data_IF_811195121245
#
_entry.id   IF_811195121245
#
_cell.length_a   1.000
_cell.length_b   1.000
_cell.length_c   1.000
_cell.angle_alpha   90.00
_cell.angle_beta   90.00
_cell.angle_gamma   90.00
#
_symmetry.space_group_name_H-M   'P 1'
#
loop_
_entity.id
_entity.type
_entity.pdbx_description
1 polymer ?
#
# COMPACT_ATOMS: atom_id res chain seq x y z
N UNK A 1 -15.17 -17.19 -6.28
CA UNK A 1 -13.57 -17.85 -5.79
C UNK A 1 -12.29 -17.00 -5.83
N UNK A 2 -11.70 -16.90 -4.88
CA UNK A 2 -10.41 -16.04 -5.58
C UNK A 2 -9.76 -17.01 -5.83
N UNK A 3 -9.04 -17.21 -7.22
CA UNK A 3 -7.92 -18.23 -7.71
C UNK A 3 -6.76 -18.13 -7.46
N UNK A 4 -5.50 -18.90 -7.39
CA UNK A 4 -4.49 -18.46 -7.00
C UNK A 4 -3.49 -17.20 -7.83
N UNK A 5 -4.31 -17.48 -9.31
CA UNK A 5 -3.66 -16.47 -10.13
C UNK A 5 -4.09 -14.92 -10.00
N UNK A 6 -5.42 -15.35 -9.52
CA UNK A 6 -6.08 -13.77 -8.93
C UNK A 6 -5.57 -13.25 -7.65
N UNK A 7 -4.84 -14.11 -7.06
CA UNK A 7 -4.83 -13.97 -5.48
C UNK A 7 -2.76 -13.34 -6.10
N UNK A 8 -2.26 -13.86 -6.92
CA UNK A 8 -0.76 -13.38 -7.55
C UNK A 8 -1.01 -12.00 -7.99
N UNK A 9 -2.26 -11.44 -8.65
CA UNK A 9 -2.00 -10.00 -9.36
C UNK A 9 -2.36 -9.45 -8.67
N UNK A 10 -3.11 -9.58 -7.40
CA UNK A 10 -3.30 -8.80 -6.07
C UNK A 10 -2.09 -8.48 -5.83
N UNK A 11 -1.47 -9.68 -5.33
CA UNK A 11 -0.56 -9.05 -4.88
C UNK A 11 0.91 -8.27 -5.16
N UNK A 12 0.90 -8.58 -6.93
CA UNK A 12 1.89 -7.28 -7.63
C UNK A 12 1.14 -6.28 -7.18
N UNK A 13 -0.24 -5.88 -7.74
CA UNK A 13 -1.05 -4.89 -7.79
C UNK A 13 -0.40 -4.03 -6.03
N UNK A 14 -0.06 -4.60 -5.57
CA UNK A 14 -0.09 -4.30 -4.19
C UNK A 14 1.31 -3.82 -3.91
N UNK A 15 2.29 -4.60 -4.13
CA UNK A 15 3.82 -4.32 -4.41
C UNK A 15 4.29 -3.03 -5.34
N UNK A 16 3.44 -2.81 -6.58
CA UNK A 16 3.46 -1.91 -6.98
C UNK A 16 2.76 -0.54 -7.05
N UNK A 17 2.35 -1.09 -6.07
CA UNK A 17 1.65 0.61 -5.34
C UNK A 17 1.92 0.86 -4.06
N UNK A 18 2.73 0.04 -3.37
CA UNK A 18 3.47 0.35 -2.51
C UNK A 18 5.35 1.00 -3.18
N UNK A 19 5.54 0.37 -4.34
CA UNK A 19 7.00 1.11 -4.91
C UNK A 19 6.63 2.40 -5.44
N UNK A 20 4.91 2.50 -5.76
CA UNK A 20 4.53 4.13 -6.06
C UNK A 20 4.73 5.16 -4.76
N UNK A 21 4.34 4.64 -3.64
CA UNK A 21 4.57 5.32 -2.39
C UNK A 21 5.50 5.51 -2.19
N UNK A 22 6.45 4.93 -2.56
CA UNK A 22 8.19 5.45 -1.91
C UNK A 22 8.27 6.38 -3.67
N UNK A 23 8.20 5.98 -4.22
CA UNK A 23 8.98 6.66 -5.54
C UNK A 23 8.03 8.43 -5.35
N UNK A 24 6.96 8.60 -4.86
CA UNK A 24 6.60 9.54 -4.95
C UNK A 24 6.56 10.33 -3.41
N UNK A 25 7.77 9.93 -2.59
CA UNK A 25 7.96 10.40 -1.46
C UNK A 25 8.19 12.21 -1.30
N UNK A 26 8.62 12.67 -2.33
CA UNK A 26 8.92 13.98 -2.55
C UNK A 26 8.08 15.00 -2.68
N UNK A 27 7.09 14.32 -3.26
CA UNK A 27 5.66 15.25 -3.58
C UNK A 27 4.64 14.67 -2.58
N UNK A 28 4.03 15.69 -1.91
CA UNK A 28 2.94 15.43 -0.96
C UNK A 28 1.70 14.79 -1.53
N UNK A 29 1.23 15.81 -2.74
CA UNK A 29 -0.32 15.61 -3.20
C UNK A 29 0.32 13.71 -3.65
N UNK A 30 0.90 13.82 -3.95
CA UNK A 30 1.52 12.15 -5.11
C UNK A 30 1.56 11.11 -4.33
N UNK A 31 2.24 11.41 -3.32
CA UNK A 31 2.22 10.54 -2.12
C UNK A 31 0.84 9.91 -1.48
N UNK A 32 0.07 11.19 -1.20
CA UNK A 32 -1.43 11.16 -0.36
C UNK A 32 -2.12 10.18 -1.22
N UNK A 33 -2.18 10.50 -2.84
CA UNK A 33 -2.78 9.96 -3.46
C UNK A 33 -2.43 8.41 -3.71
N UNK A 34 -1.08 8.00 -3.70
CA UNK A 34 -0.37 6.39 -3.97
C UNK A 34 -1.43 6.48 -2.56
N UNK A 35 -1.16 6.54 -1.91
CA UNK A 35 -1.11 6.28 -0.59
C UNK A 35 -2.48 5.71 -0.61
N UNK A 36 -3.58 6.38 -0.70
CA UNK A 36 -4.68 6.35 -0.58
C UNK A 36 -5.02 4.98 -1.41
N UNK A 37 -4.49 5.04 -2.52
CA UNK A 37 -4.76 3.83 -3.79
C UNK A 37 -4.34 3.05 -2.66
N UNK A 38 -2.95 2.56 -2.47
CA UNK A 38 -2.42 1.42 -2.04
C UNK A 38 -3.45 1.02 -0.77
N UNK A 39 -3.91 1.57 0.26
CA UNK A 39 -4.69 1.28 1.39
C UNK A 39 -5.81 0.87 0.95
N UNK A 40 -7.04 1.55 -0.41
CA UNK A 40 -7.94 1.10 -0.68
C UNK A 40 -7.40 -0.34 -1.09
N UNK A 41 -6.75 -0.53 -2.11
CA UNK A 41 -6.51 -1.97 -2.89
C UNK A 41 -6.26 -3.52 -1.64
N UNK A 42 -5.33 -2.67 -0.39
CA UNK A 42 -5.22 -3.39 0.60
C UNK A 42 -6.35 -3.97 1.33
N UNK A 43 -7.48 -2.72 1.40
CA UNK A 43 -8.72 -3.44 1.89
C UNK A 43 -9.42 -4.18 1.34
N UNK A 44 -9.49 -3.67 -0.03
CA UNK A 44 -10.32 -4.67 -1.15
C UNK A 44 -9.84 -6.27 -1.15
N UNK A 45 -8.54 -6.21 -1.11
CA UNK A 45 -7.56 -8.06 -0.81
C UNK A 45 -8.32 -8.67 0.21
N UNK A 46 -8.29 -7.97 1.10
CA UNK A 46 -8.11 -8.41 2.90
C UNK A 46 -9.85 -8.77 2.18
N UNK A 47 -11.10 -8.07 1.88
CA UNK A 47 -12.40 -7.98 1.86
C UNK A 47 -12.53 -9.36 0.95
N UNK A 48 -11.95 -9.57 0.00
CA UNK A 48 -12.04 -10.43 -1.06
C UNK A 48 -11.26 -12.18 -0.52
N UNK A 49 -10.74 -11.94 0.61
CA UNK A 49 -10.10 -12.81 1.16
C UNK A 49 -8.67 -13.28 0.96
N UNK A 50 -8.03 -12.84 0.26
CA UNK A 50 -6.60 -12.45 -0.48
C UNK A 50 -5.84 -12.85 0.55
N UNK A 51 -6.16 -11.81 1.75
CA UNK A 51 -5.18 -11.65 3.01
C UNK A 51 -6.03 -11.77 4.27
N UNK A 52 -5.09 -12.45 5.14
CA UNK A 52 -6.07 -12.68 6.66
C UNK A 52 -5.59 -11.23 7.37
N UNK A 53 -6.16 -11.28 8.61
CA UNK A 53 -6.35 -10.80 9.23
C UNK A 53 -4.90 -9.79 9.88
N UNK A 54 -4.12 -10.67 9.78
CA UNK A 54 -2.54 -10.77 10.13
C UNK A 54 -1.62 -9.76 9.12
N UNK A 55 -2.10 -10.66 7.78
CA UNK A 55 -0.80 -9.91 6.78
C UNK A 55 -1.50 -8.42 6.34
N UNK A 56 -2.94 -8.48 6.14
CA UNK A 56 -3.56 -6.52 6.11
C UNK A 56 -3.03 -6.40 7.27
N UNK A 57 -2.97 -6.31 8.56
CA UNK A 57 -2.08 -5.41 9.67
C UNK A 57 -1.41 -5.31 9.27
N UNK A 58 -0.29 -6.36 8.92
CA UNK A 58 1.39 -6.29 8.75
C UNK A 58 1.37 -4.81 7.42
N UNK A 59 0.72 -5.50 6.85
CA UNK A 59 0.92 -4.34 5.16
C UNK A 59 0.39 -2.92 5.23
N UNK A 60 -0.50 -3.12 6.56
CA UNK A 60 -1.26 -1.36 7.07
C UNK A 60 0.05 -0.45 7.51
N UNK A 61 0.52 -1.53 8.93
CA UNK A 61 1.33 -0.81 9.18
C UNK A 61 2.80 -0.25 9.06
N UNK A 62 2.91 -1.03 7.91
CA UNK A 62 4.09 -0.93 7.23
C UNK A 62 4.24 0.23 5.98
N UNK A 63 2.88 0.08 5.27
CA UNK A 63 2.36 1.23 4.14
C UNK A 63 2.54 2.55 5.49
N UNK A 64 1.82 2.52 6.29
CA UNK A 64 1.69 4.01 7.42
C UNK A 64 2.79 4.61 7.70
N UNK A 65 3.75 3.60 7.93
CA UNK A 65 5.45 4.15 8.80
C UNK A 65 5.91 4.54 7.66
N UNK A 66 5.65 4.29 6.30
CA UNK A 66 6.62 4.63 4.84
C UNK A 66 5.59 5.69 4.79
N UNK A 67 4.60 5.97 4.53
CA UNK A 67 3.66 7.42 4.27
C UNK A 67 4.39 8.40 5.08
N UNK A 68 4.57 8.15 6.70
CA UNK A 68 4.85 9.15 7.94
C UNK A 68 6.53 9.17 7.58
N UNK A 69 7.38 8.61 6.97
CA UNK A 69 8.71 8.36 6.87
C UNK A 69 9.17 9.97 5.99
N UNK A 70 7.79 10.00 4.80
CA UNK A 70 7.91 10.02 3.35
C UNK A 70 7.75 11.80 4.17
N UNK A 71 6.75 11.92 4.82
CA UNK A 71 6.39 13.12 5.48
C UNK A 71 7.35 13.78 6.25
N UNK A 72 8.18 12.74 6.77
CA UNK A 72 9.10 13.23 7.60
C UNK A 72 10.37 13.79 6.68
N UNK A 73 10.79 13.32 6.00
CA UNK A 73 11.43 13.81 5.23
C UNK A 73 11.44 14.97 3.85
N UNK A 74 9.90 14.94 4.11
CA UNK A 74 9.88 16.51 2.85
C UNK A 74 10.01 17.78 3.92
N UNK A 75 9.64 17.53 5.24
CA UNK A 75 9.64 18.51 6.33
C UNK A 75 10.81 19.17 6.34
N UNK A 76 12.10 17.84 6.57
CA UNK A 76 13.51 18.30 6.72
C UNK A 76 14.41 18.73 5.50
N UNK A 77 13.66 18.28 4.44
CA UNK A 77 14.55 18.49 3.08
C UNK A 77 13.95 19.71 2.28
#
# INVERSE_FOLDING_TARGET
>A
DVTPERAEVALEVLRIGMDRVIREKFSEDRCRYAYGQYTGALFLAYSLGILNDAEHDRRFFEAQRVYYDAAEVRQNG
#
